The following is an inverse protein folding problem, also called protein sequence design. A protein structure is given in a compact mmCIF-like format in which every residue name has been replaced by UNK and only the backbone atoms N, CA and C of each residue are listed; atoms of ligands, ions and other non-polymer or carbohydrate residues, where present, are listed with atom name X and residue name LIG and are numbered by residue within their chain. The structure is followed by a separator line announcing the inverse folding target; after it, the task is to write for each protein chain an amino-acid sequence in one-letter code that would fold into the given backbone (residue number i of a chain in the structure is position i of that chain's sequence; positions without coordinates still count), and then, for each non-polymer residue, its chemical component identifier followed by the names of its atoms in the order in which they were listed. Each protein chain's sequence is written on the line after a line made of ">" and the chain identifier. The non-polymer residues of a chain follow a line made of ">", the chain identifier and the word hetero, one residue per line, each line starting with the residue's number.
data_IF_095094905018
#
_entry.id   IF_095094905018
#
_cell.length_a   1.000
_cell.length_b   1.000
_cell.length_c   1.000
_cell.angle_alpha   90.00
_cell.angle_beta   90.00
_cell.angle_gamma   90.00
#
_symmetry.space_group_name_H-M   'P 1'
#
loop_
_entity.id
_entity.type
_entity.pdbx_description
1 polymer ?
#
# COMPACT_ATOMS: atom_id res chain seq x y z
N UNK A 1 11.69 5.31 -12.84
CA UNK A 1 11.40 4.27 -11.99
C UNK A 1 11.90 4.57 -10.88
N UNK A 2 10.72 4.65 -10.28
CA UNK A 2 10.29 4.58 -8.78
C UNK A 2 11.08 3.31 -8.16
N UNK A 3 11.48 3.00 -7.26
CA UNK A 3 12.01 1.82 -6.36
C UNK A 3 11.73 2.57 -5.25
N UNK A 4 11.05 1.47 -4.84
CA UNK A 4 10.89 1.65 -3.23
C UNK A 4 11.41 0.27 -2.45
N UNK A 5 12.33 0.85 -2.28
CA UNK A 5 13.18 -0.92 -0.90
C UNK A 5 12.71 -0.97 0.10
N UNK A 6 12.08 -1.58 0.59
CA UNK A 6 11.63 -2.35 1.74
C UNK A 6 13.25 -2.94 2.28
N UNK A 7 13.49 -2.27 3.64
CA UNK A 7 14.21 -3.31 4.27
C UNK A 7 13.56 -3.70 5.91
N UNK A 8 12.67 -4.45 6.29
CA UNK A 8 12.52 -5.24 7.00
C UNK A 8 13.14 -5.98 8.08
N UNK A 9 13.96 -5.86 8.59
CA UNK A 9 15.37 -6.39 9.75
C UNK A 9 13.98 -6.44 10.68
N UNK A 10 14.02 -8.19 11.07
CA UNK A 10 13.38 -8.22 11.72
C UNK A 10 14.70 -9.03 12.49
N UNK A 11 15.69 -8.22 13.04
CA UNK A 11 16.64 -8.90 14.38
C UNK A 11 16.37 -8.17 15.29
N UNK A 12 16.70 -8.75 16.52
CA UNK A 12 15.58 -8.23 17.87
C UNK A 12 15.55 -6.88 18.26
N UNK A 13 15.74 -6.22 17.67
CA UNK A 13 16.13 -4.68 17.31
C UNK A 13 15.07 -3.74 16.58
N UNK A 14 13.77 -4.44 15.73
CA UNK A 14 12.52 -3.62 15.88
C UNK A 14 13.09 -2.52 14.80
N UNK A 15 13.44 -2.97 13.31
CA UNK A 15 13.65 -1.40 12.11
C UNK A 15 13.30 -1.77 10.85
N UNK A 16 12.71 -0.76 10.21
CA UNK A 16 12.18 -0.34 9.21
C UNK A 16 12.69 0.58 8.41
N UNK A 17 13.45 0.78 7.53
CA UNK A 17 13.85 2.02 6.50
C UNK A 17 13.10 2.11 5.45
N UNK A 18 12.23 3.19 5.22
CA UNK A 18 12.12 3.17 4.02
C UNK A 18 12.72 4.31 3.06
N UNK A 19 13.07 4.13 1.87
CA UNK A 19 13.98 4.67 0.84
C UNK A 19 13.19 4.79 -0.05
N UNK A 20 12.81 6.50 -0.52
CA UNK A 20 11.88 7.15 -1.74
C UNK A 20 13.01 7.60 -2.67
N UNK A 21 13.54 6.79 -3.96
CA UNK A 21 14.50 7.62 -5.11
C UNK A 21 13.84 8.69 -5.58
N UNK A 22 14.32 9.54 -5.36
CA UNK A 22 14.09 11.05 -6.46
C UNK A 22 14.95 12.00 -6.22
N UNK A 23 16.33 12.38 -5.29
CA UNK A 23 16.85 13.65 -5.52
C UNK A 23 18.06 13.30 -5.88
N UNK A 24 18.65 14.21 -6.31
CA UNK A 24 19.81 14.13 -6.77
C UNK A 24 21.27 14.64 -5.88
N UNK A 25 20.70 14.53 -4.65
CA UNK A 25 21.85 14.58 -3.46
C UNK A 25 21.94 13.69 -2.29
N UNK A 26 23.08 12.91 -2.30
CA UNK A 26 23.37 11.63 -1.92
C UNK A 26 23.86 11.75 -0.56
N UNK A 27 23.12 12.08 0.26
CA UNK A 27 23.89 12.29 2.05
C UNK A 27 23.03 10.88 2.30
N UNK A 28 23.79 9.71 2.29
CA UNK A 28 23.39 8.81 3.58
C UNK A 28 23.17 9.28 4.90
N UNK A 29 22.31 9.46 5.45
CA UNK A 29 22.03 9.80 6.39
C UNK A 29 21.14 8.48 7.46
N UNK A 30 22.22 7.65 7.79
CA UNK A 30 21.54 6.45 8.90
C UNK A 30 20.58 6.92 9.81
N UNK A 31 19.89 7.04 9.73
CA UNK A 31 18.68 7.47 10.56
C UNK A 31 18.08 6.37 11.23
N UNK A 32 18.52 5.70 12.50
CA UNK A 32 17.50 4.66 12.85
C UNK A 32 16.20 5.36 13.58
N UNK A 33 14.99 5.02 12.72
CA UNK A 33 13.92 5.27 13.35
C UNK A 33 13.18 3.76 14.00
N UNK A 34 12.68 3.78 15.09
CA UNK A 34 12.20 2.50 15.67
C UNK A 34 10.77 2.96 15.91
N UNK A 35 9.89 2.10 14.96
CA UNK A 35 8.72 2.59 15.09
C UNK A 35 7.87 1.15 15.83
N UNK A 36 7.27 1.25 16.91
CA UNK A 36 6.32 -0.01 16.58
C UNK A 36 5.67 0.28 15.40
N UNK A 37 5.60 -0.87 14.48
CA UNK A 37 4.75 -1.27 13.14
C UNK A 37 3.47 -1.64 13.22
N UNK A 38 2.48 -0.87 13.21
CA UNK A 38 1.20 -1.54 13.44
C UNK A 38 1.73 -2.37 12.05
N UNK A 39 1.37 -3.52 11.64
CA UNK A 39 1.56 -4.26 10.20
C UNK A 39 -0.02 -3.66 9.29
N UNK A 40 -1.26 -3.19 9.56
CA UNK A 40 -1.74 -2.96 9.13
C UNK A 40 -1.91 -1.24 9.09
N UNK A 41 -1.07 -0.58 8.51
CA UNK A 41 -1.18 0.76 8.24
C UNK A 41 -1.14 1.54 6.80
N UNK A 42 -1.91 2.37 6.63
CA UNK A 42 -1.32 3.57 5.54
C UNK A 42 -0.12 4.53 5.68
N UNK A 43 0.47 4.60 4.83
CA UNK A 43 1.84 5.72 5.32
C UNK A 43 1.67 6.74 3.88
N UNK A 44 1.95 7.76 4.21
CA UNK A 44 1.96 8.97 3.62
C UNK A 44 3.00 9.92 3.78
N UNK A 45 3.13 11.28 3.08
CA UNK A 45 3.97 11.93 2.82
C UNK A 45 4.18 12.44 4.76
N UNK A 46 5.40 13.24 4.80
CA UNK A 46 5.90 13.53 6.11
C UNK A 46 5.49 14.53 6.12
N UNK A 47 5.34 15.46 4.77
CA UNK A 47 4.67 17.36 5.08
C UNK A 47 6.36 17.81 5.53
N UNK A 48 5.89 18.71 6.22
CA UNK A 48 6.99 20.03 6.83
C UNK A 48 6.07 20.77 7.83
N UNK A 49 6.44 21.02 8.79
CA UNK A 49 6.13 21.11 10.43
C UNK A 49 5.56 19.83 10.94
N UNK A 50 4.66 20.68 12.24
CA UNK A 50 3.76 20.08 12.87
C UNK A 50 2.42 19.98 12.04
N UNK A 51 2.34 20.70 11.35
CA UNK A 51 0.66 20.58 10.74
C UNK A 51 1.03 19.99 9.35
N UNK A 52 2.65 18.85 8.89
CA UNK A 52 2.55 18.62 7.68
C UNK A 52 2.33 19.18 6.99
N UNK A 53 2.70 19.89 6.15
CA UNK A 53 2.63 20.89 5.08
C UNK A 53 2.99 20.00 3.39
N UNK A 54 1.97 20.17 2.59
CA UNK A 54 2.69 19.68 1.08
C UNK A 54 2.28 20.96 0.51
N UNK A 55 3.21 20.75 -0.65
CA UNK A 55 2.46 21.37 -1.84
C UNK A 55 1.31 20.81 -3.05
N UNK A 56 0.54 22.04 -3.05
CA UNK A 56 -0.97 21.76 -3.76
C UNK A 56 -0.39 21.29 -4.91
N UNK A 57 0.90 21.52 -5.62
CA UNK A 57 1.36 21.18 -7.00
C UNK A 57 1.89 19.86 -6.85
N UNK A 58 2.16 18.98 -5.52
CA UNK A 58 3.18 17.80 -5.30
C UNK A 58 2.31 16.56 -5.67
N UNK A 59 2.87 15.84 -6.42
CA UNK A 59 2.66 14.43 -6.56
C UNK A 59 2.91 13.14 -5.05
N UNK A 60 1.97 13.06 -4.34
CA UNK A 60 1.89 12.76 -3.29
C UNK A 60 1.66 10.48 -3.20
N UNK A 61 3.15 10.57 -2.45
CA UNK A 61 2.84 8.89 -2.26
C UNK A 61 2.08 8.75 -1.32
N UNK A 62 1.41 7.87 -1.41
CA UNK A 62 1.11 6.89 -0.17
C UNK A 62 1.10 5.31 -0.31
N UNK A 63 1.45 4.28 0.95
CA UNK A 63 1.27 3.31 0.91
C UNK A 63 0.81 2.81 1.40
N UNK A 64 -0.32 1.37 1.39
CA UNK A 64 -0.73 0.63 2.52
C UNK A 64 -0.13 -0.48 2.69
N UNK A 65 0.12 -0.77 3.72
CA UNK A 65 0.97 -2.00 4.71
C UNK A 65 -0.69 -2.91 4.73
N UNK A 66 -0.09 -4.28 5.17
CA UNK A 66 -0.82 -5.34 5.36
C UNK A 66 -0.32 -6.50 5.57
N UNK A 67 -0.70 -6.96 6.94
CA UNK A 67 -0.13 -8.68 7.13
C UNK A 67 -1.25 -9.14 7.86
N UNK A 68 -1.01 -10.69 7.44
CA UNK A 68 -2.21 -11.82 7.75
C UNK A 68 -1.12 -12.39 9.10
N UNK A 69 -1.39 -11.23 9.93
CA UNK A 69 -1.15 -10.98 11.54
C UNK A 69 -1.00 -12.52 12.55
N UNK A 70 -0.16 -13.11 12.72
CA UNK A 70 -0.18 -14.61 13.65
C UNK A 70 -1.11 -14.63 14.66
N UNK A 71 -1.23 -13.07 15.26
CA UNK A 71 -2.36 -12.83 16.44
C UNK A 71 -3.65 -13.26 16.39
N UNK A 72 -4.47 -12.77 15.16
CA UNK A 72 -5.44 -12.71 14.79
C UNK A 72 -5.80 -13.96 13.78
N UNK A 73 -4.78 -14.27 12.34
CA UNK A 73 -4.59 -15.64 11.72
C UNK A 73 -4.40 -16.81 12.31
N UNK A 74 -5.00 -18.05 11.62
CA UNK A 74 -5.00 -19.30 12.05
C UNK A 74 -4.30 -19.71 10.64
N UNK A 75 -4.44 -19.27 9.56
CA UNK A 75 -3.94 -20.18 8.19
C UNK A 75 -4.27 -19.34 6.69
N UNK A 76 -3.57 -19.26 5.87
CA UNK A 76 -3.14 -18.26 4.94
C UNK A 76 -4.47 -17.51 4.38
N UNK A 77 -4.13 -16.28 3.71
CA UNK A 77 -5.08 -15.77 3.31
C UNK A 77 -5.27 -16.18 2.11
N UNK A 78 -6.85 -16.29 1.62
CA UNK A 78 -6.91 -16.63 -0.32
C UNK A 78 -7.02 -15.13 -0.78
N UNK A 79 -7.84 -14.51 0.05
CA UNK A 79 -8.49 -13.21 -0.95
C UNK A 79 -7.83 -12.29 0.15
N UNK A 80 -7.09 -11.04 -0.67
CA UNK A 80 -7.33 -10.03 0.19
C UNK A 80 -8.22 -8.30 -0.43
N UNK A 81 -8.83 -7.77 0.27
CA UNK A 81 -9.44 -6.83 -0.27
C UNK A 81 -8.68 -5.76 0.22
N UNK A 82 -8.50 -4.68 -0.42
CA UNK A 82 -8.22 -2.85 0.36
C UNK A 82 -9.47 -2.22 0.12
N UNK A 83 -9.56 -1.29 0.54
CA UNK A 83 -10.62 -0.36 0.11
C UNK A 83 -10.27 1.05 1.15
N UNK A 84 -9.47 2.36 0.21
CA UNK A 84 -9.51 3.30 0.51
C UNK A 84 -10.36 4.59 -0.13
N UNK A 85 -11.62 5.05 1.01
CA UNK A 85 -12.24 5.84 0.66
C UNK A 85 -11.21 7.35 0.04
N UNK A 86 -11.58 7.97 -0.89
CA UNK A 86 -11.26 9.05 -1.20
C UNK A 86 -11.70 10.47 -0.40
N UNK A 87 -10.64 11.22 0.18
CA UNK A 87 -11.36 12.48 0.76
C UNK A 87 -11.18 13.49 -0.65
N UNK A 88 -12.34 14.27 -0.32
CA UNK A 88 -12.77 15.32 -1.93
C UNK A 88 -11.54 16.00 -2.28
N UNK A 89 -10.29 16.37 -1.19
CA UNK A 89 -9.98 17.41 -1.50
C UNK A 89 -8.80 16.64 -2.17
N UNK A 90 -8.38 15.52 -2.93
CA UNK A 90 -7.58 14.86 -4.09
C UNK A 90 -8.24 15.15 -5.10
N UNK A 91 -7.46 14.97 -6.05
CA UNK A 91 -7.73 15.31 -7.43
C UNK A 91 -7.97 13.64 -7.93
N UNK A 92 -9.43 13.20 -8.30
CA UNK A 92 -9.05 11.64 -7.95
C UNK A 92 -8.46 11.35 -9.90
N UNK A 93 -8.94 12.16 -10.79
CA UNK A 93 -7.93 12.17 -12.05
C UNK A 93 -6.55 11.82 -12.50
N UNK A 94 -5.61 12.54 -11.15
CA UNK A 94 -4.18 12.29 -10.67
C UNK A 94 -3.68 10.83 -10.56
N UNK A 95 -4.70 10.82 -9.89
CA UNK A 95 -4.61 8.62 -9.08
C UNK A 95 -3.94 8.25 -10.33
N UNK A 96 -2.47 7.99 -9.91
CA UNK A 96 -1.71 6.63 -10.38
C UNK A 96 -1.25 5.69 -9.84
N UNK A 97 -1.43 4.13 -9.93
CA UNK A 97 -1.18 3.16 -9.45
C UNK A 97 0.42 2.57 -9.22
N UNK A 98 1.29 2.43 -8.51
CA UNK A 98 2.75 2.48 -8.69
C UNK A 98 3.39 1.19 -8.71
N UNK A 99 3.13 0.24 -7.53
CA UNK A 99 3.82 -0.74 -6.74
C UNK A 99 2.25 -1.16 -6.09
N UNK A 100 2.98 -2.70 -6.12
CA UNK A 100 2.61 -3.88 -5.28
C UNK A 100 3.60 -4.54 -4.63
N UNK A 101 3.14 -5.53 -3.54
CA UNK A 101 4.01 -6.67 -3.46
C UNK A 101 3.52 -7.53 -2.08
N UNK A 102 3.47 -8.61 -2.39
CA UNK A 102 3.52 -9.94 -0.84
C UNK A 102 4.85 -10.90 -1.09
N UNK A 103 4.70 -11.64 0.06
CA UNK A 103 5.93 -12.62 0.66
C UNK A 103 7.17 -12.20 0.07
N UNK A 104 7.73 -11.02 0.35
CA UNK A 104 8.93 -10.62 -0.18
C UNK A 104 9.23 -10.47 -1.84
N UNK A 105 8.08 -10.20 -2.53
CA UNK A 105 8.06 -10.21 -3.91
C UNK A 105 7.50 -8.63 -4.21
N UNK A 106 8.12 -8.12 -5.14
CA UNK A 106 7.38 -6.81 -5.57
C UNK A 106 7.35 -6.32 -7.10
N UNK A 107 6.23 -5.87 -7.51
CA UNK A 107 5.74 -5.64 -8.67
C UNK A 107 5.58 -4.23 -9.16
N UNK A 108 6.13 -3.67 -10.23
CA UNK A 108 5.61 -2.68 -10.85
C UNK A 108 4.25 -2.63 -11.61
N UNK A 109 3.81 -1.80 -11.63
CA UNK A 109 2.13 -1.18 -12.12
C UNK A 109 2.75 -0.17 -13.44
N UNK A 110 2.18 -0.08 -14.58
CA UNK A 110 2.66 0.35 -15.66
C UNK A 110 2.56 1.66 -15.69
N UNK A 111 3.50 2.63 -15.58
CA UNK A 111 3.39 4.16 -15.50
C UNK A 111 1.88 4.94 -15.75
N UNK A 112 1.64 5.84 -15.12
CA UNK A 112 -0.02 6.55 -15.73
C UNK A 112 -1.35 5.34 -15.35
N UNK A 113 -1.23 4.51 -15.18
CA UNK A 113 -2.28 3.24 -14.82
C UNK A 113 -3.09 4.24 -13.10
N UNK A 114 -4.62 4.34 -13.72
CA UNK A 114 -5.62 4.36 -12.76
C UNK A 114 -6.34 2.54 -12.63
N UNK A 115 -6.14 1.94 -12.91
CA UNK A 115 -6.63 0.82 -13.25
C UNK A 115 -4.97 -0.52 -14.15
N UNK A 116 -5.51 -1.25 -13.33
CA UNK A 116 -4.64 -2.32 -13.68
C UNK A 116 -5.12 -3.68 -13.28
N UNK A 117 -4.24 -5.02 -14.19
CA UNK A 117 -4.67 -5.93 -13.58
C UNK A 117 -3.44 -7.04 -13.90
N UNK A 118 -3.11 -7.89 -13.05
CA UNK A 118 -2.88 -8.75 -13.49
C UNK A 118 -2.50 -10.01 -13.16
N UNK A 119 -1.92 -11.19 -13.43
CA UNK A 119 -2.33 -12.77 -12.60
C UNK A 119 -0.19 -12.74 -12.48
N UNK A 120 0.18 -13.25 -11.18
CA UNK A 120 1.18 -13.67 -10.53
C UNK A 120 1.15 -15.14 -10.75
N UNK A 121 2.16 -15.57 -11.38
CA UNK A 121 2.49 -17.21 -11.59
C UNK A 121 3.25 -17.95 -10.71
N UNK A 122 2.71 -18.55 -9.65
CA UNK A 122 3.42 -19.29 -8.59
C UNK A 122 3.13 -20.74 -8.41
N UNK A 123 2.34 -21.21 -9.63
CA UNK A 123 1.92 -22.67 -10.08
C UNK A 123 3.63 -23.39 -9.42
N UNK A 124 5.08 -23.38 -9.76
CA UNK A 124 5.97 -23.77 -9.47
C UNK A 124 6.46 -23.82 -7.78
N UNK A 125 6.18 -22.98 -7.38
CA UNK A 125 6.38 -22.92 -6.20
C UNK A 125 5.16 -23.70 -5.07
N UNK A 126 3.93 -23.01 -5.23
CA UNK A 126 2.78 -23.15 -4.45
C UNK A 126 1.76 -24.09 -5.18
N UNK A 127 1.91 -24.09 -5.94
CA UNK A 127 0.82 -24.74 -6.89
C UNK A 127 -0.53 -24.12 -7.10
N UNK A 128 -0.03 -22.51 -7.24
CA UNK A 128 -1.39 -21.48 -7.18
C UNK A 128 -0.76 -20.43 -7.94
N UNK A 129 -1.74 -19.22 -8.65
CA UNK A 129 -1.23 -18.26 -9.15
C UNK A 129 -2.24 -17.07 -8.39
N UNK A 130 -1.90 -15.47 -8.84
CA UNK A 130 -2.65 -14.87 -7.91
C UNK A 130 -3.26 -13.74 -9.14
N UNK A 131 -4.20 -13.42 -8.92
CA UNK A 131 -4.64 -12.38 -9.46
C UNK A 131 -5.28 -11.39 -8.93
N UNK A 132 -4.30 -10.11 -9.68
CA UNK A 132 -4.30 -9.18 -8.97
C UNK A 132 -4.65 -7.94 -9.86
N UNK A 133 -5.95 -7.12 -9.04
CA UNK A 133 -6.49 -6.08 -9.84
C UNK A 133 -6.58 -4.43 -7.99
N UNK A 134 -6.37 -3.56 -9.20
CA UNK A 134 -5.95 -2.05 -8.77
C UNK A 134 -6.77 -1.42 -9.54
N UNK A 135 -7.59 -0.51 -9.14
CA UNK A 135 -8.71 0.48 -9.67
C UNK A 135 -8.87 1.54 -8.57
N UNK A 136 -8.71 2.76 -9.61
CA UNK A 136 -10.41 3.39 -9.29
C UNK A 136 -11.87 3.25 -9.42
N UNK A 137 -12.07 3.16 -8.34
CA UNK A 137 -13.69 3.23 -8.49
C UNK A 137 -14.30 4.81 -8.22
N UNK A 138 -14.44 5.45 -9.92
CA UNK A 138 -15.23 6.58 -10.10
C UNK A 138 -16.34 6.99 -9.13
N UNK A 139 -17.31 5.47 -9.01
CA UNK A 139 -18.56 5.84 -9.01
C UNK A 139 -18.85 6.18 -7.12
N UNK A 140 -18.15 5.27 -6.54
CA UNK A 140 -17.68 4.91 -4.74
C UNK A 140 -16.69 6.53 -4.27
N UNK A 141 -15.87 6.59 -5.27
CA UNK A 141 -14.90 7.51 -5.03
C UNK A 141 -13.98 6.76 -3.80
N UNK A 142 -13.34 5.96 -4.41
CA UNK A 142 -12.74 4.99 -3.73
C UNK A 142 -11.39 4.33 -4.67
N UNK A 143 -10.37 3.88 -3.93
CA UNK A 143 -9.28 3.47 -4.31
C UNK A 143 -9.23 1.77 -4.06
N UNK A 144 -9.62 1.30 -4.68
CA UNK A 144 -9.87 0.03 -4.78
C UNK A 144 -8.66 -1.38 -4.99
N UNK A 145 -7.91 -2.10 -4.23
CA UNK A 145 -7.36 -3.32 -4.44
C UNK A 145 -7.87 -4.82 -4.19
N UNK A 146 -7.55 -5.72 -4.94
CA UNK A 146 -8.07 -7.25 -4.53
C UNK A 146 -6.79 -8.32 -5.03
N UNK A 147 -6.69 -8.36 -4.23
CA UNK A 147 -5.85 -10.16 -4.49
C UNK A 147 -6.74 -11.35 -4.72
N UNK A 148 -6.30 -12.33 -5.47
CA UNK A 148 -7.29 -13.69 -5.04
C UNK A 148 -6.53 -14.82 -5.67
N UNK A 149 -6.33 -16.02 -4.41
CA UNK A 149 -5.33 -16.95 -4.93
C UNK A 149 -6.35 -17.78 -5.86
N UNK A 150 -5.89 -18.10 -6.83
CA UNK A 150 -6.44 -18.94 -8.13
C UNK A 150 -5.71 -20.83 -8.00
N UNK A 151 -6.18 -21.37 -7.78
CA UNK A 151 -5.79 -22.90 -7.85
C UNK A 151 -4.97 -23.16 -9.56
N UNK A 152 -3.78 -23.48 -8.75
CA UNK A 152 -3.14 -23.55 -10.99
C UNK A 152 -3.66 -24.90 -10.98
N UNK A 153 -4.18 -26.13 -10.66
CA UNK A 153 -5.02 -27.31 -11.44
C UNK A 153 -6.08 -26.99 -11.83
N UNK A 154 -7.16 -26.19 -11.25
CA UNK A 154 -7.93 -26.23 -11.49
C UNK A 154 -8.73 -24.69 -12.25
N UNK A 155 -7.67 -23.50 -12.03
CA UNK A 155 -7.90 -22.75 -12.59
C UNK A 155 -8.64 -21.58 -12.41
N UNK A 156 -9.81 -22.47 -11.20
CA UNK A 156 -10.52 -21.64 -10.11
C UNK A 156 -10.33 -20.78 -8.59
N UNK A 157 -11.29 -19.97 -8.09
CA UNK A 157 -10.21 -19.82 -7.04
C UNK A 157 -10.04 -20.64 -5.88
N UNK A 158 -9.17 -20.73 -5.25
CA UNK A 158 -8.50 -21.40 -4.25
C UNK A 158 -9.90 -21.64 -3.09
N UNK A 159 -10.74 -22.67 -2.92
CA UNK A 159 -11.35 -23.04 -1.48
C UNK A 159 -10.56 -23.98 -0.90
N UNK A 160 -9.56 -23.84 -0.90
CA UNK A 160 -8.41 -24.94 -0.03
C UNK A 160 -7.82 -23.93 1.37
N UNK A 161 -8.02 -23.67 2.77
CA UNK A 161 -7.62 -23.21 3.44
C UNK A 161 -6.02 -22.98 3.98
N UNK A 162 -5.53 -23.88 3.22
CA UNK A 162 -3.92 -24.16 3.07
C UNK A 162 -3.22 -23.88 1.85
N UNK A 163 -4.02 -23.24 0.64
CA UNK A 163 -3.60 -22.38 -0.46
C UNK A 163 -3.98 -21.10 -0.48
N UNK A 164 -3.38 -20.38 0.53
CA UNK A 164 -3.53 -18.82 0.05
C UNK A 164 -2.16 -18.31 -0.20
N UNK A 165 -2.35 -17.12 -0.71
CA UNK A 165 -1.07 -16.63 -1.28
C UNK A 165 -0.35 -15.41 -0.48
N UNK A 166 -1.30 -15.45 0.63
CA UNK A 166 -0.24 -14.94 2.26
C UNK A 166 0.07 -15.62 2.93
N UNK A 167 0.64 -16.30 3.55
CA UNK A 167 0.67 -17.41 4.75
C UNK A 167 0.89 -16.53 5.65
N UNK A 168 0.41 -16.80 7.06
CA UNK A 168 0.15 -16.05 8.58
C UNK A 168 1.78 -16.00 8.56
N UNK A 169 2.00 -14.67 8.85
CA UNK A 169 3.10 -13.96 8.58
C UNK A 169 4.45 -14.58 10.04
N UNK A 170 5.73 -14.76 9.70
CA UNK A 170 6.77 -14.87 10.72
C UNK A 170 7.78 -13.78 10.82
N UNK A 171 8.31 -14.30 11.42
CA UNK A 171 10.29 -13.11 10.98
C UNK A 171 10.79 -12.65 10.46
N UNK A 172 10.09 -13.67 9.16
CA UNK A 172 10.36 -13.43 7.83
C UNK A 172 10.03 -12.66 6.89
N UNK A 173 9.06 -12.43 7.29
CA UNK A 173 7.90 -11.23 6.46
C UNK A 173 7.08 -11.93 4.96
N UNK A 174 6.71 -13.12 4.93
CA UNK A 174 5.70 -13.75 4.16
C UNK A 174 4.94 -13.64 4.00
N UNK A 175 4.01 -13.20 5.40
CA UNK A 175 2.96 -12.73 5.54
C UNK A 175 2.47 -11.08 5.20
N UNK A 176 3.58 -10.25 4.62
CA UNK A 176 2.99 -8.98 4.63
C UNK A 176 3.09 -8.77 3.24
N UNK A 177 2.37 -7.66 3.03
CA UNK A 177 2.26 -7.05 1.76
C UNK A 177 1.92 -5.73 1.65
N UNK A 178 1.84 -5.50 0.23
CA UNK A 178 1.64 -3.34 0.24
C UNK A 178 1.27 -3.22 -1.41
N UNK A 179 0.28 -2.20 -0.79
CA UNK A 179 0.03 -1.40 -2.59
C UNK A 179 0.29 -0.12 -2.10
N UNK A 180 0.73 0.64 -3.74
CA UNK A 180 1.10 2.19 -3.38
C UNK A 180 0.67 2.59 -4.82
N UNK A 181 0.34 4.09 -4.33
CA UNK A 181 0.36 5.05 -5.56
C UNK A 181 0.20 6.70 -4.64
N UNK A 182 0.06 7.24 -6.35
CA UNK A 182 0.07 8.70 -5.94
C UNK A 182 -0.63 9.80 -6.64
N UNK A 183 -1.36 10.25 -5.91
CA UNK A 183 -2.20 11.04 -6.44
C UNK A 183 -2.15 13.04 -5.83
N UNK A 184 -2.70 13.60 -6.31
CA UNK A 184 -2.33 15.27 -6.00
C UNK A 184 -3.67 15.58 -5.25
N UNK A 185 -3.46 16.74 -4.67
CA UNK A 185 -4.29 17.66 -4.27
C UNK A 185 -5.56 18.35 -5.43
N UNK A 186 -6.11 18.17 -4.89
CA UNK A 186 -7.45 18.92 -5.80
C UNK A 186 -7.32 20.16 -6.15
N UNK A 187 -7.49 20.39 -7.29
CA UNK A 187 -7.54 21.90 -8.15
C UNK A 187 -8.01 23.10 -7.20
N UNK A 188 -9.15 23.09 -6.32
CA UNK A 188 -9.99 23.53 -5.47
C UNK A 188 -9.52 23.62 -4.21
N UNK A 189 -8.51 22.71 -4.19
CA UNK A 189 -7.55 23.19 -2.21
C UNK A 189 -7.17 24.37 -2.61
N UNK A 190 -7.26 25.09 -1.42
CA UNK A 190 -6.65 26.57 -0.28
C UNK A 190 -5.31 25.95 0.68
N UNK A 191 -4.73 27.19 0.88
CA UNK A 191 -3.86 26.70 1.65
C UNK A 191 -4.38 26.71 3.15
N UNK A 192 -4.58 25.32 3.99
CA UNK A 192 -5.25 24.94 5.19
C UNK A 192 -5.82 23.55 5.21
N UNK A 193 -6.36 23.45 3.68
CA UNK A 193 -7.21 22.31 3.57
C UNK A 193 -6.62 21.33 3.97
N UNK A 194 -7.01 20.33 4.39
CA UNK A 194 -7.00 18.57 5.15
C UNK A 194 -6.92 17.89 3.88
N UNK A 195 -6.15 16.71 3.54
CA UNK A 195 -6.27 15.90 3.20
C UNK A 195 -5.85 14.56 4.02
N UNK A 196 -6.87 13.64 3.75
CA UNK A 196 -7.05 12.66 4.92
C UNK A 196 -6.77 11.25 3.88
N UNK A 197 -5.84 10.34 4.53
CA UNK A 197 -6.47 8.62 3.96
C UNK A 197 -6.28 7.44 5.48
N UNK A 198 -7.09 6.91 4.89
CA UNK A 198 -7.27 6.00 5.57
C UNK A 198 -7.62 4.55 5.01
N UNK A 199 -7.59 3.70 5.11
CA UNK A 199 -8.00 2.28 4.25
C UNK A 199 -8.80 1.17 5.28
N UNK A 200 -9.65 0.64 4.72
CA UNK A 200 -9.86 -0.73 5.29
C UNK A 200 -9.41 -1.99 4.55
N UNK A 201 -9.33 -3.02 5.46
CA UNK A 201 -8.29 -4.52 4.82
C UNK A 201 -9.14 -5.57 4.88
N UNK A 202 -9.51 -6.51 4.08
CA UNK A 202 -10.29 -7.28 4.39
C UNK A 202 -9.70 -8.95 4.17
N UNK A 203 -9.83 -9.61 5.09
CA UNK A 203 -8.76 -10.71 4.70
C UNK A 203 -9.78 -11.82 4.81
N UNK A 204 -10.33 -12.12 3.30
CA UNK A 204 -10.94 -13.53 3.11
C UNK A 204 -12.62 -12.92 3.59
N UNK A 205 -13.27 -13.24 4.59
CA UNK A 205 -14.67 -13.11 4.87
C UNK A 205 -14.56 -12.53 6.29
N UNK A 206 -13.42 -12.50 6.79
CA UNK A 206 -13.54 -11.31 7.50
C UNK A 206 -13.69 -10.26 8.30
N UNK A 207 -14.00 -9.75 8.87
CA UNK A 207 -14.30 -8.08 9.61
C UNK A 207 -12.85 -7.24 8.80
N UNK A 208 -12.95 -5.82 8.52
CA UNK A 208 -11.87 -5.24 8.04
C UNK A 208 -10.60 -4.73 9.32
N UNK A 209 -9.84 -4.71 8.58
CA UNK A 209 -8.88 -3.83 9.90
C UNK A 209 -8.77 -2.80 9.24
N UNK A 210 -8.82 -1.50 9.89
CA UNK A 210 -8.97 -0.58 9.50
C UNK A 210 -7.28 0.18 10.27
N UNK A 211 -6.75 0.90 9.42
CA UNK A 211 -5.33 1.51 8.98
C UNK A 211 -5.38 3.02 10.11
N UNK A 212 -4.44 3.21 10.72
CA UNK A 212 -4.18 4.42 11.32
C UNK A 212 -5.04 5.65 10.13
N UNK A 213 -4.97 6.83 10.98
CA UNK A 213 -5.57 7.96 9.97
C UNK A 213 -4.50 8.85 9.71
N UNK A 214 -4.24 8.81 8.25
CA UNK A 214 -3.04 9.95 7.97
C UNK A 214 -3.38 10.89 7.47
N UNK A 215 -2.51 12.04 7.56
CA UNK A 215 -3.33 13.58 7.02
C UNK A 215 -1.62 14.38 6.98
N UNK A 216 -2.52 15.46 5.86
CA UNK A 216 -1.72 16.51 5.26
C UNK A 216 -2.24 17.98 5.41
N UNK A 217 -1.60 18.73 5.68
CA UNK A 217 -2.66 19.87 5.30
C UNK A 217 -1.57 20.70 3.70
N UNK A 218 -2.67 21.05 2.81
CA UNK A 218 -2.35 21.65 1.73
C UNK A 218 -1.70 23.14 2.11
N UNK A 219 -0.63 23.45 1.08
CA UNK A 219 0.07 24.73 1.40
C UNK A 219 0.11 25.07 -0.60
N UNK A 220 -1.10 25.71 -0.44
CA UNK A 220 -1.64 26.62 -2.19
C UNK A 220 -0.40 27.71 -2.59
N UNK A 221 0.58 28.24 -1.84
CA UNK A 221 1.22 29.09 -1.90
C UNK A 221 2.80 28.96 -2.70
N UNK A 222 2.95 29.36 -3.98
CA UNK A 222 4.12 29.25 -4.23
C UNK A 222 5.45 29.73 -3.26
N UNK A 223 6.17 28.92 -3.44
CA UNK A 223 7.38 29.20 -2.98
C UNK A 223 8.30 31.12 -2.91
N UNK A 224 7.91 31.67 -2.53
CA UNK A 224 8.78 33.36 -2.76
C UNK A 224 10.45 32.87 -2.38
#
# INVERSE_FOLDING_TARGET
>A
TVRILRICHTGGDGRSVFCFPNTPFIEEKVTTVSYSCDPNEIVGPEGVGSSKFVAKSDSLPYTILFENDPEFASAAAGTVRIVQPLDNNFEAGTLQLTQYGFGGKIFDVPTGQNSFSSQIDLSAEQGIKVNVLGTLDVINKQIFWQFTTIDAATGQPSVDPSKGFLPVNDSTGKGEGFVSYLIQPGIGTETGDSLRAQAEIFFDFNEPVVTNKHFNVVDALPPV
#
